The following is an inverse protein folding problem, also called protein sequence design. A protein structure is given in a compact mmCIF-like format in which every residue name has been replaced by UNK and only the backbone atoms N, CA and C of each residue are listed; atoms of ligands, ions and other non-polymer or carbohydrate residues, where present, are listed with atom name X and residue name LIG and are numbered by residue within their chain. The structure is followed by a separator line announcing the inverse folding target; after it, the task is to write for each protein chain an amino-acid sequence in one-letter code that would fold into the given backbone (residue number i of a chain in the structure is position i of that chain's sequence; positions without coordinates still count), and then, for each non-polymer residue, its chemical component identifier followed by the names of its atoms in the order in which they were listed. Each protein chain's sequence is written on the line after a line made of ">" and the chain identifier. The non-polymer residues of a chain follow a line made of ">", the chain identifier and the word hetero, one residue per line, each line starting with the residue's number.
data_IF_602688857160
#
_entry.id   IF_602688857160
#
_cell.length_a   1.000
_cell.length_b   1.000
_cell.length_c   1.000
_cell.angle_alpha   90.00
_cell.angle_beta   90.00
_cell.angle_gamma   90.00
#
_symmetry.space_group_name_H-M   'P 1'
#
loop_
_entity.id
_entity.type
_entity.pdbx_description
1 polymer ?
#
# COMPACT_ATOMS: atom_id res chain seq x y z
N UNK A 1 -7.02 21.40 2.23
CA UNK A 1 -7.21 21.09 1.03
C UNK A 1 -5.72 20.25 0.44
N UNK A 2 -5.18 19.14 0.54
CA UNK A 2 -4.18 18.42 0.10
C UNK A 2 -4.11 18.29 -1.10
N UNK A 3 -3.68 18.83 -2.16
CA UNK A 3 -3.19 18.70 -3.54
C UNK A 3 -2.73 17.11 -3.49
N UNK A 4 -3.94 16.67 -4.61
CA UNK A 4 -3.26 15.60 -5.04
C UNK A 4 -1.97 15.64 -6.09
N UNK A 5 -1.15 14.72 -5.68
CA UNK A 5 0.25 15.35 -6.80
C UNK A 5 -0.43 14.61 -8.21
N UNK A 6 0.17 15.08 -9.77
CA UNK A 6 -0.07 15.18 -10.38
C UNK A 6 0.32 13.53 -10.75
N UNK A 7 -0.64 13.11 -11.65
CA UNK A 7 -0.05 11.42 -12.44
C UNK A 7 0.66 11.68 -13.37
N UNK A 8 1.94 10.84 -12.98
CA UNK A 8 2.69 10.65 -13.96
C UNK A 8 2.81 9.28 -15.16
N UNK A 9 2.88 9.66 -16.69
CA UNK A 9 2.96 8.93 -17.88
C UNK A 9 4.07 8.75 -18.29
N UNK A 10 4.20 7.34 -18.45
CA UNK A 10 5.89 6.72 -18.62
C UNK A 10 5.73 7.37 -20.30
N UNK A 11 6.35 8.45 -20.93
CA UNK A 11 6.39 8.10 -22.51
C UNK A 11 7.45 6.86 -23.10
N UNK A 12 7.50 6.69 -24.00
CA UNK A 12 8.34 5.41 -24.57
C UNK A 12 9.45 5.88 -25.35
N UNK A 13 10.40 5.58 -24.76
CA UNK A 13 11.49 5.58 -25.29
C UNK A 13 12.46 4.30 -25.60
N UNK A 14 13.18 4.19 -27.05
CA UNK A 14 13.75 3.02 -27.31
C UNK A 14 14.97 2.60 -27.19
N UNK A 15 16.00 4.15 -26.31
CA UNK A 15 16.96 3.75 -26.13
C UNK A 15 17.67 3.33 -24.40
N UNK A 16 18.56 2.29 -24.28
CA UNK A 16 18.59 1.76 -22.94
C UNK A 16 18.93 2.35 -21.59
N UNK A 17 19.59 3.42 -22.37
CA UNK A 17 20.66 4.37 -21.36
C UNK A 17 20.38 5.05 -20.58
N UNK A 18 18.90 6.05 -21.26
CA UNK A 18 17.96 7.37 -19.86
C UNK A 18 16.95 7.05 -19.75
N UNK A 19 16.20 6.57 -18.69
CA UNK A 19 15.25 6.24 -18.44
C UNK A 19 14.60 7.97 -17.90
N UNK A 20 13.86 8.54 -18.45
CA UNK A 20 12.91 9.70 -18.25
C UNK A 20 11.69 9.50 -17.88
N UNK A 21 10.74 10.75 -17.10
CA UNK A 21 10.03 10.74 -16.68
C UNK A 21 9.14 12.05 -16.52
N UNK A 22 8.47 12.08 -17.34
CA UNK A 22 7.20 13.31 -18.42
C UNK A 22 6.16 13.42 -17.13
N UNK A 23 6.48 15.00 -15.94
CA UNK A 23 5.19 15.41 -15.80
C UNK A 23 4.82 15.91 -16.86
N UNK A 24 2.99 15.59 -16.76
CA UNK A 24 2.29 16.12 -17.48
C UNK A 24 1.79 17.31 -17.57
N UNK A 25 1.28 18.21 -18.62
CA UNK A 25 1.01 19.52 -18.72
C UNK A 25 -0.22 19.77 -17.76
N UNK A 26 -0.03 20.90 -17.09
CA UNK A 26 -1.09 20.73 -16.25
C UNK A 26 -1.99 22.09 -16.96
N UNK A 27 -3.59 22.30 -16.15
CA UNK A 27 -4.22 23.53 -17.20
C UNK A 27 -4.86 23.21 -17.99
N UNK A 28 -5.28 22.06 -18.78
CA UNK A 28 -5.84 21.79 -20.03
C UNK A 28 -6.97 21.34 -19.85
N UNK A 29 -7.99 21.91 -20.92
CA UNK A 29 -9.54 21.15 -20.52
C UNK A 29 -9.85 19.78 -21.12
N UNK A 30 -10.88 19.36 -21.21
CA UNK A 30 -11.24 17.90 -21.44
C UNK A 30 -11.02 17.77 -23.05
N UNK A 31 -11.37 18.83 -23.93
CA UNK A 31 -10.97 19.09 -25.18
C UNK A 31 -9.52 19.02 -25.45
N UNK A 32 -8.54 19.21 -24.34
CA UNK A 32 -7.53 19.41 -25.29
C UNK A 32 -6.38 20.97 -25.61
N UNK A 33 -7.32 21.80 -25.21
CA UNK A 33 -6.75 23.57 -25.26
C UNK A 33 -6.27 24.03 -23.85
N UNK A 34 -5.25 24.77 -24.01
CA UNK A 34 -4.82 25.19 -22.76
C UNK A 34 -5.57 25.83 -22.28
N UNK A 35 -5.53 26.39 -20.73
CA UNK A 35 -6.60 27.47 -20.18
C UNK A 35 -5.30 28.42 -19.73
N UNK A 36 -5.59 29.46 -18.87
CA UNK A 36 -4.57 30.84 -18.52
C UNK A 36 -3.89 30.48 -17.75
N UNK A 37 -4.14 28.94 -17.00
CA UNK A 37 -3.33 28.50 -15.82
C UNK A 37 -2.23 27.39 -16.65
N UNK A 38 -2.32 27.19 -17.90
CA UNK A 38 -1.48 26.25 -18.39
C UNK A 38 -0.22 26.32 -17.77
N UNK A 39 0.91 25.21 -17.63
CA UNK A 39 1.75 24.92 -17.25
C UNK A 39 2.01 23.52 -18.05
N UNK A 40 3.70 23.87 -18.81
CA UNK A 40 4.11 22.65 -19.24
C UNK A 40 4.71 21.89 -18.23
N UNK A 41 4.69 20.26 -19.07
CA UNK A 41 5.02 19.14 -17.99
C UNK A 41 6.92 18.99 -17.98
N UNK A 42 7.55 18.71 -16.99
CA UNK A 42 8.67 18.57 -17.18
C UNK A 42 9.55 17.61 -17.50
N UNK A 43 10.64 17.16 -18.19
CA UNK A 43 11.12 15.72 -18.45
C UNK A 43 12.10 15.74 -17.56
N UNK A 44 12.52 14.99 -16.09
CA UNK A 44 13.03 14.46 -15.79
C UNK A 44 14.35 13.47 -16.23
N UNK A 45 15.22 13.62 -16.48
CA UNK A 45 16.18 12.74 -16.82
C UNK A 45 17.22 12.00 -15.97
N UNK A 46 17.47 10.60 -15.41
CA UNK A 46 17.89 9.99 -14.47
C UNK A 46 18.84 8.64 -15.25
N UNK A 47 19.98 8.67 -14.97
CA UNK A 47 20.73 7.02 -15.27
C UNK A 47 20.21 6.39 -14.65
N UNK A 48 18.91 6.09 -13.38
CA UNK A 48 18.16 5.07 -13.04
C UNK A 48 17.32 5.72 -13.10
N UNK A 49 15.93 4.89 -13.11
CA UNK A 49 14.57 5.33 -12.36
C UNK A 49 14.19 4.46 -10.77
N UNK A 50 14.03 5.14 -9.90
CA UNK A 50 13.42 4.01 -8.80
C UNK A 50 11.41 4.16 -9.01
N UNK A 51 10.81 3.13 -8.90
CA UNK A 51 10.03 3.38 -9.13
C UNK A 51 9.07 2.79 -7.60
N UNK A 52 8.15 3.46 -6.75
CA UNK A 52 8.01 3.44 -5.74
C UNK A 52 6.36 3.46 -5.66
N UNK A 53 5.61 3.33 -5.97
CA UNK A 53 4.42 3.63 -6.58
C UNK A 53 3.61 3.33 -5.25
N UNK A 54 3.96 2.24 -4.60
CA UNK A 54 2.93 1.19 -3.77
C UNK A 54 2.59 0.07 -4.11
N UNK A 55 1.15 -0.06 -3.85
CA UNK A 55 0.20 -1.26 -4.38
C UNK A 55 -0.14 -0.76 -5.50
N UNK A 56 0.05 -1.78 -6.57
CA UNK A 56 -0.37 -1.54 -8.09
C UNK A 56 -0.08 -0.14 -8.81
N UNK A 57 0.65 0.23 -8.20
CA UNK A 57 1.73 1.63 -9.10
C UNK A 57 1.44 1.77 -10.72
N UNK A 58 0.97 3.29 -11.12
CA UNK A 58 0.62 2.82 -12.31
C UNK A 58 1.63 2.95 -13.36
N UNK A 59 2.64 3.39 -13.09
CA UNK A 59 3.68 3.02 -13.75
C UNK A 59 3.99 1.35 -13.98
N UNK A 60 4.50 1.32 -12.40
CA UNK A 60 5.00 -0.43 -11.86
C UNK A 60 3.73 -1.37 -12.99
N UNK A 61 2.95 -1.01 -13.31
CA UNK A 61 2.15 -2.13 -14.01
C UNK A 61 2.48 -2.35 -15.90
N UNK A 62 2.53 -0.86 -16.10
CA UNK A 62 3.18 -0.88 -17.38
C UNK A 62 4.14 -1.55 -17.58
N UNK A 63 5.81 -1.20 -16.76
CA UNK A 63 6.78 -1.93 -16.81
C UNK A 63 6.51 -3.10 -16.97
N UNK A 64 5.52 -3.52 -15.90
CA UNK A 64 5.71 -5.55 -15.43
C UNK A 64 5.26 -5.82 -16.98
N UNK A 65 4.30 -5.08 -17.68
CA UNK A 65 3.76 -5.73 -18.48
C UNK A 65 4.79 -5.40 -20.09
N UNK A 66 5.11 -4.56 -20.06
CA UNK A 66 6.15 -3.69 -20.93
C UNK A 66 7.65 -4.37 -21.35
N UNK A 67 8.43 -4.96 -20.42
CA UNK A 67 8.99 -5.78 -19.60
C UNK A 67 9.24 -7.20 -19.22
N UNK A 68 7.91 -7.80 -19.54
CA UNK A 68 7.21 -8.98 -18.96
C UNK A 68 7.84 -9.85 -17.83
N UNK A 69 8.38 -8.79 -16.83
CA UNK A 69 8.85 -8.99 -15.55
C UNK A 69 8.18 -10.13 -14.37
N UNK A 70 6.56 -10.40 -15.13
CA UNK A 70 6.42 -11.87 -14.06
C UNK A 70 6.27 -12.64 -15.25
N UNK A 71 7.20 -13.06 -15.89
CA UNK A 71 6.79 -14.39 -16.40
C UNK A 71 7.46 -15.32 -15.81
N UNK A 72 6.96 -16.43 -15.64
CA UNK A 72 6.92 -17.62 -15.24
C UNK A 72 6.53 -17.45 -13.14
N UNK A 73 5.47 -16.03 -12.86
CA UNK A 73 4.96 -15.78 -11.52
C UNK A 73 3.59 -16.36 -11.66
N UNK A 74 3.81 -16.54 -10.44
CA UNK A 74 1.88 -16.61 -9.76
C UNK A 74 1.76 -15.48 -9.69
N UNK A 75 -0.15 -15.29 -10.30
CA UNK A 75 -0.52 -14.12 -9.94
C UNK A 75 -0.57 -13.57 -8.85
N UNK A 76 -0.33 -11.80 -8.95
CA UNK A 76 -0.60 -11.11 -7.30
C UNK A 76 -1.74 -11.19 -7.19
N UNK A 77 -1.49 -11.63 -5.56
CA UNK A 77 -2.66 -11.44 -4.77
C UNK A 77 -2.60 -9.86 -3.89
N UNK A 78 -3.94 -9.51 -3.50
CA UNK A 78 -3.87 -8.02 -3.21
C UNK A 78 -4.93 -8.59 -1.49
N UNK A 79 -4.79 -7.40 -0.40
CA UNK A 79 -5.74 -7.35 0.76
C UNK A 79 -5.87 -5.70 0.46
N UNK A 80 -7.20 -5.79 1.54
CA UNK A 80 -7.22 -4.61 1.97
C UNK A 80 -7.19 -4.13 3.66
N UNK A 81 -6.33 -3.38 3.78
CA UNK A 81 -5.99 -2.65 5.55
C UNK A 81 -7.12 -1.26 5.75
N UNK A 82 -7.43 -1.93 6.98
CA UNK A 82 -8.11 -0.55 7.91
C UNK A 82 -7.22 -0.33 8.98
N UNK A 83 -7.26 1.00 8.98
CA UNK A 83 -6.73 1.38 10.46
C UNK A 83 -7.02 2.36 10.65
N UNK A 84 -7.50 1.95 12.29
CA UNK A 84 -7.94 3.46 13.13
C UNK A 84 -6.78 3.90 14.47
N UNK A 85 -6.98 5.32 14.47
CA UNK A 85 -5.62 5.53 15.77
C UNK A 85 -6.89 6.10 16.94
N UNK A 86 -6.75 5.59 17.96
CA UNK A 86 -7.57 6.00 18.86
C UNK A 86 -6.39 6.50 19.89
N UNK A 87 -7.68 7.63 20.92
CA UNK A 87 -6.81 7.65 22.30
C UNK A 87 -7.56 7.35 23.14
N UNK A 88 -7.37 7.06 24.33
CA UNK A 88 -7.99 5.54 25.10
C UNK A 88 -7.42 5.74 26.61
N UNK A 89 -8.70 5.71 27.43
CA UNK A 89 -7.86 5.57 29.19
C UNK A 89 -6.76 5.07 29.18
N UNK A 90 -6.02 5.86 29.91
CA UNK A 90 -4.79 5.18 30.68
C UNK A 90 -4.77 4.06 31.30
N UNK A 91 -5.77 3.53 32.16
CA UNK A 91 -6.17 2.45 32.85
C UNK A 91 -5.86 1.20 31.93
N UNK A 92 -6.65 1.55 31.09
CA UNK A 92 -7.09 0.59 29.44
C UNK A 92 -5.25 0.88 28.27
N UNK A 93 -3.84 1.56 28.80
CA UNK A 93 -3.22 1.53 27.98
C UNK A 93 -2.28 0.84 28.52
N UNK A 94 -1.41 0.38 27.66
CA UNK A 94 0.22 -0.36 28.12
C UNK A 94 1.33 0.12 26.93
N UNK A 95 1.92 0.92 26.78
CA UNK A 95 2.62 1.41 26.06
C UNK A 95 3.88 0.77 25.75
N UNK A 96 3.64 0.38 24.13
CA UNK A 96 4.94 -0.79 23.55
C UNK A 96 4.11 -2.31 23.75
N UNK A 97 2.65 -1.93 24.09
CA UNK A 97 2.04 -3.54 23.76
C UNK A 97 1.96 -3.73 22.58
N UNK A 98 2.00 -5.28 21.73
CA UNK A 98 1.67 -5.41 20.47
C UNK A 98 1.10 -6.26 20.62
N UNK A 99 -0.04 -6.49 20.02
CA UNK A 99 -1.18 -7.56 19.68
C UNK A 99 -1.19 -8.11 18.05
N UNK A 100 -1.04 -9.06 17.88
CA UNK A 100 -1.58 -9.41 16.31
C UNK A 100 -2.73 -10.87 16.42
N UNK A 101 -3.49 -10.50 15.53
CA UNK A 101 -4.63 -11.80 15.95
C UNK A 101 -5.08 -12.30 14.39
N UNK A 102 -5.24 -13.47 14.26
CA UNK A 102 -5.82 -14.42 13.14
C UNK A 102 -7.28 -14.67 13.32
N UNK A 103 -8.49 -15.00 12.30
CA UNK A 103 -9.64 -15.59 12.92
C UNK A 103 -10.59 -14.39 12.90
N UNK A 104 -11.38 -15.19 13.63
CA UNK A 104 -12.53 -13.92 14.33
C UNK A 104 -12.41 -12.80 13.91
N UNK A 105 -13.48 -12.17 12.75
CA UNK A 105 -14.55 -12.27 12.72
C UNK A 105 -14.78 -12.86 11.21
N UNK A 106 -13.38 -13.66 10.55
CA UNK A 106 -13.64 -14.03 9.41
C UNK A 106 -13.22 -15.42 9.74
N UNK A 107 -13.53 -16.51 8.68
CA UNK A 107 -14.16 -17.32 8.72
C UNK A 107 -12.37 -18.58 8.87
N UNK A 108 -12.47 -19.68 8.80
CA UNK A 108 -11.33 -20.43 7.99
C UNK A 108 -10.65 -20.31 6.69
N UNK A 109 -11.98 -19.72 5.47
CA UNK A 109 -11.72 -20.01 3.97
C UNK A 109 -10.58 -18.03 3.95
N UNK A 110 -11.08 -17.60 5.08
CA UNK A 110 -11.08 -16.08 4.50
C UNK A 110 -9.68 -15.58 4.96
N UNK A 111 -8.76 -15.13 4.22
CA UNK A 111 -7.26 -14.90 4.93
C UNK A 111 -7.17 -13.59 6.04
N UNK A 112 -7.26 -13.22 6.73
CA UNK A 112 -7.06 -12.05 7.15
C UNK A 112 -6.44 -11.60 8.69
N UNK A 113 -6.47 -10.57 9.51
CA UNK A 113 -5.99 -10.58 10.95
C UNK A 113 -5.46 -8.88 11.28
N UNK A 114 -5.64 -8.86 12.55
CA UNK A 114 -5.43 -7.53 13.10
C UNK A 114 -4.13 -6.97 13.63
N UNK A 115 -3.63 -6.21 13.80
CA UNK A 115 -2.51 -5.76 14.83
C UNK A 115 -3.37 -4.42 15.44
N UNK A 116 -2.71 -4.76 16.79
CA UNK A 116 -3.06 -3.58 17.83
C UNK A 116 -1.94 -3.16 18.13
N UNK A 117 -1.60 -1.79 18.57
CA UNK A 117 -0.28 -1.15 19.16
C UNK A 117 -0.31 -0.21 19.88
N UNK A 118 -0.04 -0.12 21.00
CA UNK A 118 -0.49 0.87 21.91
C UNK A 118 1.04 1.73 22.43
N UNK A 119 0.84 2.65 21.37
CA UNK A 119 1.70 4.11 21.56
C UNK A 119 2.17 5.00 22.26
N UNK A 120 2.63 5.57 22.17
CA UNK A 120 3.12 6.70 23.07
C UNK A 120 1.71 7.80 23.31
N UNK A 121 1.69 8.77 24.18
CA UNK A 121 0.48 9.39 24.63
C UNK A 121 -0.99 8.74 24.49
N UNK A 122 -0.80 7.39 25.21
CA UNK A 122 -2.11 6.61 25.01
C UNK A 122 -3.08 6.52 23.80
N UNK A 123 -2.04 6.19 22.77
CA UNK A 123 -2.72 5.91 21.39
C UNK A 123 -2.72 4.87 21.17
N UNK A 124 -3.55 4.11 20.17
CA UNK A 124 -3.81 2.77 20.07
C UNK A 124 -3.68 3.19 18.68
N UNK A 125 -3.07 2.20 18.40
CA UNK A 125 -2.89 1.80 16.13
C UNK A 125 -4.11 0.69 16.71
N UNK A 126 -4.78 0.08 15.58
CA UNK A 126 -6.00 -0.40 15.60
C UNK A 126 -6.21 -0.93 14.12
N UNK A 127 -5.41 -1.98 13.62
CA UNK A 127 -5.93 -2.15 11.64
C UNK A 127 -6.50 -3.87 12.08
N UNK A 128 -6.98 -3.86 11.08
CA UNK A 128 -7.38 -4.93 10.15
C UNK A 128 -7.18 -4.96 8.94
N UNK A 129 -6.86 -6.21 7.90
CA UNK A 129 -6.45 -6.51 7.30
C UNK A 129 -7.33 -7.71 6.31
N UNK A 130 -7.93 -7.71 5.30
CA UNK A 130 -8.37 -9.28 4.82
C UNK A 130 -8.06 -8.78 3.46
N UNK A 131 -7.85 -10.05 2.87
CA UNK A 131 -6.95 -10.71 1.39
C UNK A 131 -8.49 -10.58 0.96
N UNK A 132 -8.55 -10.11 -0.36
CA UNK A 132 -9.76 -10.05 -1.32
C UNK A 132 -9.96 -10.99 -2.75
N UNK A 133 -9.64 -12.13 -2.16
CA UNK A 133 -9.84 -13.00 -2.95
C UNK A 133 -10.89 -14.21 -1.98
N UNK A 134 -11.74 -13.43 -1.08
CA UNK A 134 -13.00 -14.37 -0.12
C UNK A 134 -13.78 -14.33 -1.76
N UNK A 135 -14.18 -15.05 -0.95
CA UNK A 135 -15.58 -16.27 -2.16
C UNK A 135 -16.77 -15.86 -1.58
N UNK A 136 -16.88 -15.20 0.06
CA UNK A 136 -18.43 -14.90 0.03
C UNK A 136 -18.60 -13.26 -0.56
N UNK A 137 -19.64 -12.88 -1.51
CA UNK A 137 -20.06 -12.17 -2.42
C UNK A 137 -20.52 -10.88 -1.63
N UNK A 138 -20.98 -11.41 -0.44
CA UNK A 138 -21.57 -10.58 0.80
C UNK A 138 -20.74 -9.70 2.24
N UNK A 139 -19.62 -10.37 2.00
CA UNK A 139 -18.35 -10.00 2.87
C UNK A 139 -18.09 -8.74 2.33
N UNK A 140 -18.41 -7.78 3.85
CA UNK A 140 -17.61 -6.53 3.51
C UNK A 140 -16.75 -6.62 4.39
N UNK A 141 -15.42 -5.76 3.77
CA UNK A 141 -14.47 -5.80 4.73
C UNK A 141 -14.46 -4.56 6.03
N UNK A 142 -15.00 -3.74 5.20
CA UNK A 142 -15.34 -2.56 6.56
C UNK A 142 -16.30 -3.51 7.65
N UNK A 143 -16.91 -3.47 7.36
CA UNK A 143 -18.15 -4.36 8.61
C UNK A 143 -17.48 -5.15 9.49
N UNK A 144 -16.62 -6.00 9.02
CA UNK A 144 -15.69 -6.80 9.26
C UNK A 144 -14.61 -6.43 10.31
N UNK A 145 -14.17 -5.30 10.26
CA UNK A 145 -13.38 -4.46 10.69
C UNK A 145 -14.07 -3.63 12.12
N UNK A 146 -15.84 -3.35 11.80
CA UNK A 146 -16.31 -2.90 12.61
C UNK A 146 -16.93 -4.13 13.82
N UNK A 147 -17.06 -5.28 13.34
CA UNK A 147 -17.22 -6.64 14.04
C UNK A 147 -16.09 -6.71 14.66
N UNK A 148 -14.99 -6.58 14.07
CA UNK A 148 -13.96 -6.99 14.85
C UNK A 148 -13.49 -6.02 16.14
N UNK A 149 -14.03 -4.96 16.48
CA UNK A 149 -13.93 -4.19 17.28
C UNK A 149 -14.99 -4.40 18.54
N UNK A 150 -16.48 -5.70 18.12
CA UNK A 150 -16.97 -5.87 19.20
C UNK A 150 -16.44 -6.83 19.89
N UNK A 151 -15.34 -7.70 19.85
CA UNK A 151 -15.20 -8.79 20.31
C UNK A 151 -14.27 -8.35 21.56
N UNK A 152 -15.13 -8.86 22.92
CA UNK A 152 -14.69 -8.77 24.73
C UNK A 152 -13.16 -7.95 24.88
N UNK A 153 -12.35 -8.60 24.29
CA UNK A 153 -10.94 -8.37 24.62
C UNK A 153 -10.60 -6.76 24.04
N UNK A 154 -11.20 -6.96 22.42
CA UNK A 154 -10.89 -5.74 21.88
C UNK A 154 -11.71 -4.23 22.53
N UNK A 155 -13.10 -4.51 22.70
CA UNK A 155 -13.59 -3.44 23.14
C UNK A 155 -13.25 -3.15 24.33
N UNK A 156 -12.29 -3.92 25.66
CA UNK A 156 -12.34 -3.30 26.88
C UNK A 156 -10.99 -2.59 26.37
N UNK A 157 -10.42 -2.79 25.04
CA UNK A 157 -9.11 -1.50 25.05
C UNK A 157 -9.80 -0.10 24.79
N UNK A 158 -10.56 -0.55 23.76
CA UNK A 158 -11.17 1.14 22.91
C UNK A 158 -12.45 1.88 23.69
N UNK A 159 -13.22 1.01 24.75
CA UNK A 159 -13.87 1.64 24.56
C UNK A 159 -14.19 3.13 25.95
N UNK A 160 -14.42 3.84 25.94
CA UNK A 160 -14.53 5.20 26.19
C UNK A 160 -13.36 6.26 25.58
N UNK A 161 -12.60 5.21 24.70
CA UNK A 161 -11.62 6.14 23.61
C UNK A 161 -12.01 6.72 22.82
N UNK A 162 -11.61 8.02 22.32
CA UNK A 162 -12.14 8.76 21.08
C UNK A 162 -11.24 7.78 19.53
N UNK A 163 -11.49 7.64 18.67
CA UNK A 163 -11.21 8.05 17.17
C UNK A 163 -10.91 9.14 17.01
N UNK A 164 -9.52 9.37 16.58
CA UNK A 164 -9.20 10.30 16.26
C UNK A 164 -8.61 10.44 14.58
N UNK A 165 -8.21 9.31 14.15
CA UNK A 165 -8.13 8.96 12.93
C UNK A 165 -8.02 7.93 11.84
N UNK A 166 -8.62 7.92 11.10
CA UNK A 166 -8.85 6.65 10.15
C UNK A 166 -8.06 6.42 8.61
N UNK A 167 -8.06 5.11 8.30
CA UNK A 167 -7.73 4.61 6.63
C UNK A 167 -7.69 4.04 6.44
N UNK A 168 -8.02 3.61 4.52
CA UNK A 168 -7.72 2.42 4.46
C UNK A 168 -6.78 2.11 3.21
N UNK A 169 -6.33 1.06 3.04
CA UNK A 169 -5.33 1.12 1.96
C UNK A 169 -5.06 -0.46 1.34
N UNK A 170 -4.89 -0.63 -0.15
CA UNK A 170 -4.37 -1.91 -0.47
C UNK A 170 -3.16 -2.63 -0.39
N UNK A 171 -2.98 -3.22 -0.07
CA UNK A 171 -1.88 -4.44 0.26
C UNK A 171 -1.37 -5.18 -0.98
N UNK A 172 -0.30 -5.63 -1.02
CA UNK A 172 -0.03 -6.68 -1.53
C UNK A 172 0.07 -7.98 -0.88
N UNK A 173 -0.29 -9.41 -1.36
CA UNK A 173 0.42 -10.37 -0.33
C UNK A 173 0.66 -11.46 -1.11
N UNK A 174 0.91 -11.47 -1.93
CA UNK A 174 1.36 -12.43 -3.28
C UNK A 174 2.70 -13.15 -2.70
N UNK A 175 3.47 -13.01 -1.73
CA UNK A 175 5.24 -13.01 -1.33
C UNK A 175 5.41 -13.55 -2.73
N UNK A 176 6.79 -14.07 -1.85
CA UNK A 176 7.81 -14.85 -3.49
C UNK A 176 7.38 -15.09 -4.37
N UNK A 177 6.47 -15.86 -4.67
CA UNK A 177 6.00 -16.38 -6.00
C UNK A 177 5.16 -16.14 -6.63
N UNK A 178 4.69 -14.41 -6.56
CA UNK A 178 4.24 -13.47 -6.95
C UNK A 178 5.24 -12.61 -7.35
N UNK A 179 6.37 -12.17 -6.76
CA UNK A 179 7.61 -11.11 -6.77
C UNK A 179 8.24 -11.12 -8.57
N UNK A 180 7.85 -10.31 -9.01
CA UNK A 180 8.33 -10.01 -10.07
C UNK A 180 9.39 -9.73 -10.42
N UNK A 181 10.51 -9.96 -11.68
CA UNK A 181 11.76 -9.15 -11.81
C UNK A 181 12.07 -7.93 -11.39
N UNK A 182 12.44 -7.25 -10.47
CA UNK A 182 12.36 -6.07 -9.95
C UNK A 182 13.83 -5.15 -10.32
N UNK A 183 14.58 -5.48 -11.86
CA UNK A 183 14.93 -4.88 -12.27
C UNK A 183 14.88 -4.78 -13.67
N UNK A 184 14.80 -3.74 -14.73
CA UNK A 184 14.92 -3.59 -15.94
C UNK A 184 16.31 -2.85 -17.06
N UNK A 185 16.53 -2.89 -17.77
CA UNK A 185 17.11 -1.59 -17.99
C UNK A 185 16.74 -0.11 -18.12
N UNK A 186 17.71 0.55 -16.67
CA UNK A 186 17.53 1.82 -16.48
C UNK A 186 16.46 2.57 -15.82
N UNK A 187 15.83 0.55 -14.88
CA UNK A 187 15.11 1.28 -13.74
C UNK A 187 14.78 -0.25 -12.70
N UNK A 188 14.20 0.14 -11.71
CA UNK A 188 13.92 -0.80 -10.29
C UNK A 188 12.42 -0.51 -10.43
N UNK A 189 12.00 -1.80 -9.40
CA UNK A 189 10.98 -1.84 -8.91
C UNK A 189 11.32 -1.65 -7.52
N UNK A 190 10.40 -1.60 -6.27
CA UNK A 190 10.92 -1.53 -4.80
C UNK A 190 9.54 -0.90 -4.07
N UNK A 191 10.06 -2.01 -3.37
CA UNK A 191 8.83 -2.18 -1.84
C UNK A 191 7.59 -2.87 -2.79
N UNK A 192 6.16 -2.09 -2.09
CA UNK A 192 5.21 -2.61 -2.68
C UNK A 192 4.93 -2.63 -4.32
N UNK A 193 6.14 -1.84 -4.94
CA UNK A 193 5.42 -1.50 -6.07
C UNK A 193 6.18 -3.36 -6.68
N UNK A 194 7.32 -3.57 -6.35
CA UNK A 194 7.57 -4.94 -6.48
C UNK A 194 6.33 -5.62 -6.10
N UNK A 195 5.84 -5.94 -4.88
CA UNK A 195 5.00 -6.58 -3.96
C UNK A 195 6.17 -7.40 -2.52
N UNK A 196 7.29 -6.81 -2.46
CA UNK A 196 8.05 -7.23 -1.22
C UNK A 196 7.60 -7.31 0.02
N UNK A 197 6.02 -6.99 0.12
CA UNK A 197 5.49 -7.28 1.54
C UNK A 197 5.76 -8.44 1.99
N UNK A 198 6.33 -8.97 3.35
CA UNK A 198 6.65 -10.26 3.92
C UNK A 198 5.28 -10.59 5.04
N UNK A 199 4.30 -11.16 3.82
CA UNK A 199 3.28 -11.19 4.81
C UNK A 199 3.14 -12.20 6.58
N UNK A 200 3.74 -13.15 5.84
CA UNK A 200 3.51 -13.54 7.35
C UNK A 200 4.48 -13.22 8.23
N UNK A 201 4.99 -11.94 8.33
CA UNK A 201 5.35 -11.21 9.32
C UNK A 201 4.72 -10.20 9.50
N UNK A 202 3.69 -9.66 8.78
CA UNK A 202 3.20 -8.48 8.85
C UNK A 202 3.68 -7.08 8.34
N UNK A 203 4.96 -7.05 7.64
CA UNK A 203 5.68 -6.39 7.82
C UNK A 203 6.25 -5.63 6.42
N UNK A 204 6.43 -4.82 6.09
CA UNK A 204 6.96 -4.35 4.53
C UNK A 204 7.74 -3.72 4.19
N UNK A 205 8.04 -2.73 5.77
CA UNK A 205 9.02 -1.42 5.53
C UNK A 205 10.44 -1.86 5.86
N UNK A 206 11.01 -2.80 6.59
CA UNK A 206 11.99 -3.77 6.35
C UNK A 206 12.32 -3.96 4.84
N UNK A 207 11.16 -4.85 4.30
CA UNK A 207 12.11 -5.27 2.89
C UNK A 207 12.32 -3.93 2.31
N UNK A 208 11.89 -2.98 2.06
CA UNK A 208 11.12 -1.72 1.63
C UNK A 208 12.83 -0.77 1.87
N UNK A 209 13.30 -1.32 3.01
CA UNK A 209 14.39 -0.39 3.33
C UNK A 209 15.56 -1.25 2.94
N UNK A 210 15.51 -2.03 2.88
CA UNK A 210 16.53 -3.25 2.74
C UNK A 210 17.17 -3.10 0.92
N UNK A 211 15.69 -3.40 0.25
CA UNK A 211 15.99 -2.94 -1.07
C UNK A 211 16.84 -1.37 -2.01
N UNK A 212 16.28 -0.89 -1.06
CA UNK A 212 16.74 0.68 -1.12
C UNK A 212 18.43 0.88 -0.91
N UNK A 213 18.68 0.46 0.12
CA UNK A 213 20.22 0.61 0.57
C UNK A 213 20.92 -0.27 0.11
N UNK A 214 20.25 -1.76 -0.92
CA UNK A 214 20.96 -2.44 -1.34
C UNK A 214 21.76 -1.78 -2.90
N UNK A 215 20.81 -1.21 -3.46
CA UNK A 215 21.18 -0.11 -4.60
C UNK A 215 22.02 1.11 -4.33
N UNK A 216 22.56 1.45 -3.25
CA UNK A 216 23.22 2.54 -3.01
C UNK A 216 24.21 2.37 -2.84
#
# INVERSE_FOLDING_TARGET
>A
MIRRPPRSTLSSSSAASDVYKRQQDMGIDKQGNKKDSFESGMDLIGKVTVFAEGCRGHLGKQLIKKFNLNEGKDPQQYGIGFKEIWEIDEKNHEEGLVMHTAGWPLDNHTYGGSFIYHAENKQVFLGYVIGLDYQNPHLSPFDEFQRFKTHPSIKKIIEGGKRISYGARALIEGGIQSLPKMHMPGALLIGCDAGTLNMPKIKGSHTAMKLSLIHI
#
